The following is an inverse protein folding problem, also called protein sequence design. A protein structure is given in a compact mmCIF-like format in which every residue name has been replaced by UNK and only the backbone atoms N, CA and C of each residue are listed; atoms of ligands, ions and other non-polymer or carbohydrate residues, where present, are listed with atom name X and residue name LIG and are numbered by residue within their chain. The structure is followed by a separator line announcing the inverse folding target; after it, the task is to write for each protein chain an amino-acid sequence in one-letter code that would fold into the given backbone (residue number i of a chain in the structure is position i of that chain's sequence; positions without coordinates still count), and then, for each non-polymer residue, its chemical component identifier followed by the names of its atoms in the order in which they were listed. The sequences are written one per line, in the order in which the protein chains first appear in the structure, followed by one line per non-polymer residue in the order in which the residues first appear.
data_IF_489783064859
#
_entry.id   IF_489783064859
#
_cell.length_a   1.000
_cell.length_b   1.000
_cell.length_c   1.000
_cell.angle_alpha   90.00
_cell.angle_beta   90.00
_cell.angle_gamma   90.00
#
_symmetry.space_group_name_H-M   'P 1'
#
loop_
_entity.id
_entity.type
_entity.pdbx_description
1 polymer ?
#
# COMPACT_ATOMS: atom_id res chain seq x y z
N UNK A 1 -64.75 44.11 2.89
CA UNK A 1 -63.93 42.93 3.49
C UNK A 1 -63.39 44.10 4.90
N UNK A 2 -63.80 43.34 6.53
CA UNK A 2 -63.55 43.63 7.46
C UNK A 2 -61.89 43.46 7.68
N UNK A 3 -61.63 44.78 8.51
CA UNK A 3 -60.10 44.74 9.10
C UNK A 3 -59.97 43.41 9.63
N UNK A 4 -60.95 43.22 10.57
CA UNK A 4 -60.40 41.91 11.39
C UNK A 4 -60.30 40.89 10.26
N UNK A 5 -60.84 40.66 9.47
CA UNK A 5 -60.63 39.89 8.52
C UNK A 5 -59.71 38.93 7.73
N UNK A 6 -58.91 40.95 7.48
CA UNK A 6 -57.77 40.91 7.00
C UNK A 6 -56.54 40.55 7.54
N UNK A 7 -56.79 40.91 9.53
CA UNK A 7 -56.07 40.90 10.42
C UNK A 7 -55.86 39.20 10.68
N UNK A 8 -57.12 38.39 10.54
CA UNK A 8 -56.99 36.69 10.72
C UNK A 8 -56.00 35.93 9.63
N UNK A 9 -56.59 36.79 8.11
CA UNK A 9 -55.52 36.35 6.96
C UNK A 9 -54.26 36.40 7.23
N UNK A 10 -54.10 37.42 7.66
CA UNK A 10 -52.56 37.69 7.17
C UNK A 10 -51.82 37.04 8.63
N UNK A 11 -52.71 36.81 9.76
CA UNK A 11 -52.18 36.13 10.77
C UNK A 11 -52.04 34.66 10.49
N UNK A 12 -52.71 33.95 9.40
CA UNK A 12 -52.51 32.71 9.21
C UNK A 12 -51.67 32.06 8.36
N UNK A 13 -51.38 33.45 7.15
CA UNK A 13 -50.14 33.02 6.49
C UNK A 13 -48.90 33.53 7.49
N UNK A 14 -48.84 33.95 8.43
CA UNK A 14 -47.40 34.66 9.23
C UNK A 14 -46.86 33.31 9.93
N UNK A 15 -48.23 32.32 10.41
CA UNK A 15 -48.12 30.71 11.17
C UNK A 15 -47.95 30.01 10.46
N UNK A 16 -48.18 29.92 8.89
CA UNK A 16 -48.01 28.62 8.05
C UNK A 16 -46.83 29.01 7.77
N UNK A 17 -46.07 30.13 7.32
CA UNK A 17 -44.15 30.43 6.75
C UNK A 17 -43.38 30.43 7.91
N UNK A 18 -43.62 31.38 8.85
CA UNK A 18 -42.85 30.63 10.02
C UNK A 18 -43.12 29.39 10.69
N UNK A 19 -44.17 28.33 10.64
CA UNK A 19 -43.97 26.95 10.76
C UNK A 19 -43.25 26.03 9.53
N UNK A 20 -43.13 26.56 8.39
CA UNK A 20 -42.36 25.99 7.25
C UNK A 20 -40.76 26.66 7.37
N UNK A 21 -40.00 27.41 7.98
CA UNK A 21 -39.20 28.17 8.28
C UNK A 21 -38.66 26.92 9.37
N UNK A 22 -39.42 26.74 10.48
CA UNK A 22 -39.39 26.19 11.67
C UNK A 22 -38.91 24.91 11.37
N UNK A 23 -39.49 24.38 10.22
CA UNK A 23 -39.53 22.84 9.65
C UNK A 23 -38.43 22.60 9.35
N UNK A 24 -38.10 23.44 8.02
CA UNK A 24 -37.14 23.39 7.10
C UNK A 24 -35.36 23.47 7.93
N UNK A 25 -35.68 24.38 8.76
CA UNK A 25 -34.45 24.90 9.64
C UNK A 25 -34.23 24.05 10.75
N UNK A 26 -35.02 22.94 11.13
CA UNK A 26 -35.19 21.96 12.36
C UNK A 26 -34.53 20.34 11.09
N UNK A 27 -35.04 20.44 9.94
CA UNK A 27 -34.50 19.34 9.08
C UNK A 27 -32.71 20.35 8.43
N UNK A 28 -32.51 21.17 8.30
CA UNK A 28 -31.08 20.97 8.00
C UNK A 28 -30.43 21.37 9.24
N UNK A 29 -30.47 21.58 10.42
CA UNK A 29 -29.88 21.35 12.06
C UNK A 29 -29.83 19.93 12.01
N UNK A 30 -30.83 19.14 12.09
CA UNK A 30 -30.78 17.42 12.16
C UNK A 30 -29.75 17.14 11.10
N UNK A 31 -29.44 17.21 9.76
CA UNK A 31 -28.90 16.96 8.80
C UNK A 31 -27.61 17.42 8.87
N UNK A 32 -27.14 18.73 9.62
CA UNK A 32 -25.93 19.36 10.17
C UNK A 32 -25.25 18.37 11.37
N UNK A 33 -25.81 17.78 12.04
CA UNK A 33 -25.08 17.24 13.40
C UNK A 33 -25.46 16.12 13.32
N UNK A 34 -26.30 15.34 12.61
CA UNK A 34 -25.70 14.03 12.43
C UNK A 34 -24.24 14.06 11.19
N UNK A 35 -24.34 15.12 9.98
CA UNK A 35 -22.97 15.29 9.67
C UNK A 35 -21.91 14.97 10.22
N UNK A 36 -21.65 15.92 11.28
CA UNK A 36 -20.44 16.08 11.72
C UNK A 36 -19.60 14.79 11.91
N UNK A 37 -20.04 13.65 12.40
CA UNK A 37 -19.67 12.45 12.78
C UNK A 37 -19.01 11.56 11.56
N UNK A 38 -20.10 11.98 10.84
CA UNK A 38 -20.14 11.32 9.18
C UNK A 38 -18.92 12.17 8.54
N UNK A 39 -18.62 13.33 9.10
CA UNK A 39 -17.45 14.64 8.21
C UNK A 39 -16.10 14.13 9.27
N UNK A 40 -16.39 13.66 9.88
CA UNK A 40 -15.01 13.46 11.05
C UNK A 40 -14.31 11.94 10.27
N UNK A 41 -15.59 10.85 10.21
CA UNK A 41 -14.92 9.58 9.62
C UNK A 41 -14.71 9.52 7.59
N UNK A 42 -15.18 11.11 7.57
CA UNK A 42 -14.62 11.24 5.97
C UNK A 42 -13.44 11.85 6.03
N UNK A 43 -12.92 12.74 6.42
CA UNK A 43 -11.70 13.63 6.83
C UNK A 43 -11.01 12.45 6.83
N UNK A 44 -10.70 11.39 8.05
CA UNK A 44 -9.77 10.47 8.26
C UNK A 44 -9.73 9.60 7.42
N UNK A 45 -11.17 8.88 6.65
CA UNK A 45 -10.87 8.06 5.17
C UNK A 45 -10.40 8.77 4.13
N UNK A 46 -10.31 9.93 3.77
CA UNK A 46 -9.58 10.64 2.97
C UNK A 46 -8.06 11.01 3.15
N UNK A 47 -7.59 11.36 4.43
CA UNK A 47 -6.56 11.01 4.91
C UNK A 47 -5.56 10.09 4.80
N UNK A 48 -6.94 8.81 5.14
CA UNK A 48 -5.87 7.45 4.55
C UNK A 48 -5.94 6.90 3.33
N UNK A 49 -6.75 7.55 2.58
CA UNK A 49 -6.36 7.40 0.98
C UNK A 49 -5.33 8.11 0.49
N UNK A 50 -5.18 9.91 0.50
CA UNK A 50 -4.01 10.30 0.78
C UNK A 50 -2.70 9.43 1.42
N UNK A 51 -2.82 9.16 2.30
CA UNK A 51 -1.61 8.81 3.30
C UNK A 51 -0.94 7.05 2.13
N UNK A 52 -1.73 6.65 1.96
CA UNK A 52 -1.79 5.41 1.01
C UNK A 52 -1.07 5.99 -0.74
N UNK A 53 -1.26 6.82 -1.15
CA UNK A 53 -1.27 7.47 -2.45
C UNK A 53 0.44 7.97 -2.46
N UNK A 54 0.53 8.72 -1.31
CA UNK A 54 1.74 9.21 -0.85
C UNK A 54 2.51 7.92 -0.70
N UNK A 55 2.24 6.75 0.21
CA UNK A 55 3.27 5.37 0.29
C UNK A 55 3.26 5.11 -1.37
N UNK A 56 2.49 5.13 -1.84
CA UNK A 56 2.48 4.31 -3.26
C UNK A 56 3.40 5.07 -4.21
N UNK A 57 4.02 6.52 -4.31
CA UNK A 57 4.75 7.06 -5.01
C UNK A 57 6.17 7.32 -4.33
N UNK A 58 5.97 7.06 -2.57
CA UNK A 58 7.17 7.58 -2.54
C UNK A 58 8.58 6.50 -2.96
N UNK A 59 8.35 5.40 -3.40
CA UNK A 59 8.90 4.39 -4.24
C UNK A 59 9.83 5.24 -5.32
N UNK A 60 9.15 6.12 -6.07
CA UNK A 60 9.99 6.58 -7.63
C UNK A 60 9.94 7.92 -7.47
N UNK A 61 9.95 8.45 -5.97
CA UNK A 61 10.51 9.81 -5.65
C UNK A 61 12.17 10.05 -5.07
N UNK A 62 12.84 10.39 -5.93
CA UNK A 62 14.26 10.41 -5.21
C UNK A 62 14.44 10.88 -4.31
N UNK A 63 14.21 11.94 -4.15
CA UNK A 63 14.04 12.34 -2.20
C UNK A 63 13.65 11.97 -1.23
N UNK A 64 12.54 10.75 -1.45
CA UNK A 64 12.01 10.11 -0.39
C UNK A 64 13.32 9.08 0.02
N UNK A 65 13.31 8.66 1.58
CA UNK A 65 13.43 7.36 2.11
C UNK A 65 13.35 6.69 1.50
N UNK A 66 12.19 6.11 0.90
CA UNK A 66 11.17 4.67 0.48
C UNK A 66 12.18 4.43 -1.30
N UNK A 67 12.75 5.47 -1.88
CA UNK A 67 12.94 5.45 -3.06
C UNK A 67 13.99 3.92 -3.50
N UNK A 68 13.23 3.92 -4.63
CA UNK A 68 13.37 2.33 -4.83
C UNK A 68 14.98 1.88 -4.84
N UNK A 69 15.74 3.03 -5.34
CA UNK A 69 17.60 2.84 -5.93
C UNK A 69 18.23 2.99 -4.23
N UNK A 70 17.55 3.70 -3.20
CA UNK A 70 18.22 3.37 -1.77
C UNK A 70 17.90 2.38 -1.09
N UNK A 71 17.35 1.68 -1.52
CA UNK A 71 17.36 -0.15 -1.14
C UNK A 71 18.73 -0.44 -0.98
N UNK A 72 19.05 -0.62 0.11
CA UNK A 72 20.70 -0.86 0.35
C UNK A 72 20.87 -2.28 -0.09
N UNK A 73 20.67 -2.96 -0.68
CA UNK A 73 21.34 -3.85 -1.56
C UNK A 73 22.35 -4.77 -1.80
N UNK A 74 23.60 -3.70 -1.40
CA UNK A 74 25.25 -3.45 -1.60
C UNK A 74 25.57 -3.97 -0.14
N UNK A 75 24.97 -3.25 1.26
CA UNK A 75 25.34 -3.79 2.46
C UNK A 75 24.94 -4.67 3.26
N UNK A 76 23.84 -5.22 3.13
CA UNK A 76 22.68 -6.25 3.47
C UNK A 76 22.10 -7.00 2.67
N UNK A 77 22.63 -7.60 1.32
CA UNK A 77 21.62 -8.20 0.71
C UNK A 77 21.45 -9.99 1.29
N UNK A 78 20.50 -10.88 1.33
CA UNK A 78 20.59 -11.80 1.44
C UNK A 78 21.29 -12.63 1.10
N UNK A 79 21.84 -12.37 0.19
CA UNK A 79 22.84 -13.27 -0.82
C UNK A 79 24.25 -12.74 -0.16
N UNK A 80 24.72 -11.51 0.25
CA UNK A 80 25.88 -11.32 1.35
C UNK A 80 26.05 -11.92 2.81
N UNK A 81 24.49 -12.40 3.40
CA UNK A 81 24.37 -12.51 4.62
C UNK A 81 24.57 -14.44 4.36
N UNK A 82 24.08 -14.96 3.52
CA UNK A 82 24.08 -16.44 3.04
C UNK A 82 25.26 -16.71 2.61
N UNK A 83 26.66 -15.85 1.91
CA UNK A 83 28.17 -16.19 1.81
C UNK A 83 28.78 -16.09 3.04
N UNK A 84 28.27 -15.18 4.12
CA UNK A 84 28.84 -14.83 5.43
C UNK A 84 28.62 -16.37 6.41
N UNK A 85 27.63 -16.98 6.09
CA UNK A 85 26.91 -18.07 7.29
C UNK A 85 27.88 -19.24 6.44
N UNK A 86 28.12 -19.20 5.06
CA UNK A 86 28.77 -20.25 4.29
C UNK A 86 30.31 -20.26 4.53
N UNK A 87 31.21 -18.90 4.85
CA UNK A 87 32.23 -19.38 5.05
C UNK A 87 32.60 -19.58 6.65
N UNK A 88 31.72 -19.04 7.47
CA UNK A 88 31.38 -19.08 8.94
C UNK A 88 31.42 -20.71 9.54
N UNK A 89 30.59 -21.44 8.59
CA UNK A 89 30.07 -22.78 8.93
C UNK A 89 30.37 -23.79 7.50
N UNK A 90 31.37 -23.33 7.12
CA UNK A 90 31.48 -24.03 5.18
C UNK A 90 31.58 -25.97 5.76
N UNK A 91 31.93 -26.35 6.78
CA UNK A 91 32.55 -27.97 7.03
C UNK A 91 31.08 -28.44 6.86
N UNK A 92 30.07 -27.86 7.55
CA UNK A 92 28.90 -28.05 8.31
C UNK A 92 27.66 -27.98 7.21
N UNK A 93 27.87 -27.15 6.01
CA UNK A 93 27.21 -27.09 4.72
C UNK A 93 28.28 -28.44 3.64
N UNK A 94 29.05 -28.30 3.49
CA UNK A 94 30.00 -29.36 3.03
C UNK A 94 29.07 -30.76 3.11
N UNK A 95 29.22 -30.98 4.38
CA UNK A 95 28.74 -32.52 5.32
C UNK A 95 27.46 -32.83 4.27
N UNK A 96 26.49 -32.18 4.09
CA UNK A 96 24.97 -32.29 4.02
C UNK A 96 25.11 -32.13 2.30
N UNK A 97 25.74 -31.63 1.84
CA UNK A 97 25.87 -31.15 0.28
C UNK A 97 24.95 -30.37 -0.27
N UNK A 98 24.04 -30.11 0.83
CA UNK A 98 22.98 -28.73 0.22
C UNK A 98 22.71 -27.43 1.43
N UNK A 99 22.24 -26.89 0.65
CA UNK A 99 21.85 -25.74 1.54
C UNK A 99 21.10 -25.71 2.79
N UNK A 100 21.76 -26.20 3.96
CA UNK A 100 20.19 -26.62 5.16
C UNK A 100 20.32 -24.93 5.72
N UNK A 101 20.75 -24.16 5.98
CA UNK A 101 20.47 -22.19 6.37
C UNK A 101 19.14 -22.00 5.98
N UNK A 102 18.41 -20.92 7.00
CA UNK A 102 17.30 -20.25 6.29
C UNK A 102 17.89 -19.28 5.42
N UNK A 103 16.96 -18.81 4.45
CA UNK A 103 17.02 -17.87 3.58
C UNK A 103 16.57 -16.55 4.25
N UNK A 104 17.85 -15.24 4.51
CA UNK A 104 17.22 -14.07 5.16
C UNK A 104 16.36 -13.50 3.87
N UNK A 105 15.48 -12.73 5.35
CA UNK A 105 14.22 -12.09 4.54
C UNK A 105 14.67 -10.75 4.08
N UNK A 106 14.16 -10.12 2.79
CA UNK A 106 14.33 -8.75 2.36
C UNK A 106 13.79 -7.37 3.00
N UNK A 107 14.23 -6.69 3.63
CA UNK A 107 13.43 -5.78 4.51
C UNK A 107 12.94 -4.76 4.11
N UNK A 108 12.97 -4.87 1.81
CA UNK A 108 11.96 -4.11 1.48
C UNK A 108 10.56 -4.83 1.26
N UNK A 109 10.58 -5.90 1.36
CA UNK A 109 9.44 -7.27 1.03
C UNK A 109 8.77 -6.52 2.00
N UNK A 110 9.03 -7.06 3.71
CA UNK A 110 8.79 -6.80 4.55
C UNK A 110 7.90 -5.64 4.80
N UNK A 111 8.79 -4.55 4.83
CA UNK A 111 8.29 -3.25 4.86
C UNK A 111 6.86 -2.95 3.90
N UNK A 112 6.88 -3.54 2.64
CA UNK A 112 5.86 -3.56 1.82
C UNK A 112 4.66 -4.60 2.73
N UNK A 113 4.83 -5.41 3.15
CA UNK A 113 3.98 -6.30 3.86
C UNK A 113 3.43 -5.81 4.75
N UNK A 114 4.39 -5.34 6.14
CA UNK A 114 3.64 -4.17 6.54
C UNK A 114 2.75 -3.56 6.62
N UNK A 115 2.92 -2.43 4.96
CA UNK A 115 2.00 -1.82 4.44
C UNK A 115 0.63 -2.59 4.11
N UNK A 116 0.68 -3.68 3.55
CA UNK A 116 -0.43 -4.77 2.95
C UNK A 116 -1.38 -4.78 4.41
N UNK A 117 -0.63 -5.25 5.26
CA UNK A 117 -1.59 -5.62 6.42
C UNK A 117 -1.61 -4.29 7.56
N UNK A 118 -1.16 -3.21 7.25
CA UNK A 118 -2.15 -2.07 8.08
C UNK A 118 -3.17 -1.18 7.25
N UNK A 119 -3.20 -1.85 5.72
CA UNK A 119 -4.39 -1.26 4.71
C UNK A 119 -5.74 -2.14 4.98
N UNK A 120 -5.46 -3.05 5.21
CA UNK A 120 -6.08 -4.61 5.16
C UNK A 120 -6.81 -4.12 6.39
N UNK A 121 -6.03 -3.94 7.73
CA UNK A 121 -6.35 -3.62 8.99
C UNK A 121 -7.68 -2.52 9.41
N UNK A 122 -7.00 -1.17 8.51
CA UNK A 122 -7.32 -0.13 8.77
C UNK A 122 -9.21 0.26 8.31
N UNK A 123 -9.97 0.80 9.58
CA UNK A 123 -11.16 0.50 9.63
C UNK A 123 -11.90 2.19 8.77
N UNK A 124 -10.86 3.24 8.14
CA UNK A 124 -11.11 4.19 7.94
C UNK A 124 -10.41 4.03 5.78
N UNK A 125 -10.19 3.11 5.77
CA UNK A 125 -10.15 3.09 4.30
C UNK A 125 -11.03 2.59 3.34
N UNK A 126 -11.86 2.83 2.55
CA UNK A 126 -12.76 2.94 2.16
C UNK A 126 -12.53 1.00 1.27
N UNK A 127 -13.59 0.17 1.08
CA UNK A 127 -13.75 -1.02 0.59
C UNK A 127 -13.15 -0.90 -0.94
N UNK A 128 -13.57 -0.01 -1.85
CA UNK A 128 -13.04 0.04 -3.18
C UNK A 128 -11.60 0.34 -2.86
N UNK A 129 -10.63 1.23 -2.35
CA UNK A 129 -9.30 1.33 -2.37
C UNK A 129 -8.76 0.32 -1.73
N UNK A 130 -9.21 -0.19 -0.52
CA UNK A 130 -8.37 -1.39 -0.12
C UNK A 130 -8.68 -2.43 -0.84
N UNK A 131 -9.44 -3.08 -1.78
CA UNK A 131 -9.58 -3.78 -2.36
C UNK A 131 -8.33 -4.16 -3.79
N UNK A 132 -8.15 -2.53 -4.33
CA UNK A 132 -7.56 -2.43 -5.35
C UNK A 132 -6.09 -2.58 -5.48
N UNK A 133 -5.84 -1.82 -3.90
CA UNK A 133 -4.49 -1.45 -3.16
C UNK A 133 -3.74 -2.81 -2.64
N UNK A 134 -4.70 -3.17 -1.32
CA UNK A 134 -4.02 -4.88 -1.07
C UNK A 134 -4.14 -6.22 -2.21
N UNK A 135 -4.83 -6.01 -3.42
CA UNK A 135 -4.92 -6.96 -4.19
C UNK A 135 -3.47 -6.74 -5.41
N UNK A 136 -3.07 -5.85 -5.91
CA UNK A 136 -1.90 -5.45 -6.08
C UNK A 136 -0.44 -5.52 -4.98
N UNK A 137 -0.57 -4.94 -3.92
CA UNK A 137 0.61 -4.93 -3.36
C UNK A 137 0.74 -6.27 -2.50
N UNK A 138 0.02 -7.31 -2.18
CA UNK A 138 -0.16 -8.40 -2.24
C UNK A 138 0.05 -9.45 -3.15
N UNK A 139 0.11 -9.35 -4.34
CA UNK A 139 0.30 -9.96 -5.17
C UNK A 139 2.34 -9.80 -5.20
N UNK A 140 2.27 -8.11 -5.27
CA UNK A 140 3.77 -8.16 -5.86
C UNK A 140 4.83 -8.59 -4.83
N UNK A 141 4.42 -8.74 -3.53
CA UNK A 141 4.67 -9.27 -2.25
C UNK A 141 5.49 -10.80 -2.40
N UNK A 142 3.99 -11.32 -2.67
CA UNK A 142 4.20 -12.29 -2.80
C UNK A 142 4.69 -13.49 -3.59
N UNK A 143 4.90 -12.58 -4.76
CA UNK A 143 5.62 -13.25 -6.18
C UNK A 143 7.32 -12.48 -5.65
N UNK A 144 7.12 -10.96 -5.74
CA UNK A 144 8.92 -10.79 -4.53
C UNK A 144 9.67 -11.89 -3.93
N UNK A 145 8.45 -12.57 -3.13
CA UNK A 145 9.02 -13.37 -1.74
C UNK A 145 9.61 -14.79 -2.64
N UNK A 146 8.45 -14.96 -3.46
CA UNK A 146 9.08 -16.49 -4.02
C UNK A 146 10.00 -16.21 -4.94
N UNK A 147 10.28 -15.27 -5.69
CA UNK A 147 11.49 -15.76 -6.63
C UNK A 147 12.39 -15.38 -5.85
N UNK A 148 12.41 -14.51 -4.55
CA UNK A 148 13.76 -14.41 -3.89
C UNK A 148 14.10 -15.79 -3.21
N UNK A 149 13.17 -16.44 -2.21
CA UNK A 149 13.41 -17.28 -2.12
C UNK A 149 13.86 -18.61 -2.89
N UNK A 150 13.67 -18.66 -3.84
CA UNK A 150 13.68 -19.83 -5.18
C UNK A 150 15.17 -19.85 -5.31
N UNK A 151 15.70 -17.80 -5.62
CA UNK A 151 16.67 -17.90 -6.24
C UNK A 151 17.97 -17.76 -5.51
N UNK A 152 17.21 -16.95 -4.16
CA UNK A 152 18.37 -17.35 -3.17
C UNK A 152 18.72 -18.68 -2.76
N UNK A 153 17.77 -19.94 -2.84
CA UNK A 153 17.63 -21.49 -2.19
C UNK A 153 18.51 -22.18 -3.26
N UNK A 154 18.62 -21.28 -4.96
CA UNK A 154 19.59 -22.24 -5.86
C UNK A 154 20.99 -21.52 -5.59
N UNK A 155 21.28 -20.19 -5.30
CA UNK A 155 22.35 -19.75 -5.01
C UNK A 155 22.59 -20.39 -3.95
N UNK A 156 22.36 -20.15 -3.24
CA UNK A 156 23.06 -21.60 -1.73
C UNK A 156 23.57 -22.99 -2.07
N UNK A 157 22.94 -23.56 -2.70
CA UNK A 157 23.24 -24.74 -3.15
C UNK A 157 24.16 -24.51 -4.28
N UNK A 158 24.40 -23.27 -5.18
CA UNK A 158 25.95 -23.57 -5.88
C UNK A 158 26.63 -23.47 -4.87
N UNK A 159 26.84 -22.99 -3.99
CA UNK A 159 27.44 -22.64 -2.95
C UNK A 159 28.29 -23.67 -2.34
N UNK A 160 27.19 -24.74 -2.16
CA UNK A 160 27.80 -25.70 -1.48
C UNK A 160 28.65 -26.97 -2.43
N UNK A 161 28.03 -26.78 -3.04
CA UNK A 161 28.38 -27.66 -4.56
C UNK A 161 29.39 -27.18 -5.22
N UNK A 162 29.66 -26.29 -5.59
CA UNK A 162 30.77 -25.76 -6.06
C UNK A 162 32.14 -25.62 -5.10
N UNK A 163 31.74 -25.79 -3.60
CA UNK A 163 32.89 -25.70 -2.28
C UNK A 163 32.86 -24.61 -2.05
N UNK A 164 32.59 -23.62 -2.45
CA UNK A 164 32.83 -22.07 -2.43
C UNK A 164 33.92 -21.72 -3.22
N UNK A 165 34.21 -22.36 -4.57
CA UNK A 165 34.95 -21.75 -5.93
C UNK A 165 34.24 -20.90 -6.49
N UNK A 166 33.28 -20.62 -6.30
CA UNK A 166 32.66 -19.87 -7.62
C UNK A 166 33.26 -18.33 -7.13
N UNK A 167 33.29 -17.56 -7.64
CA UNK A 167 34.18 -15.94 -7.33
C UNK A 167 33.10 -15.34 -6.86
N UNK A 168 33.25 -15.32 -5.35
CA UNK A 168 32.24 -14.68 -4.53
C UNK A 168 31.65 -12.79 -4.63
N UNK A 169 32.83 -12.29 -4.86
CA UNK A 169 32.31 -10.99 -4.76
C UNK A 169 31.68 -10.85 -6.50
N UNK A 170 31.29 -11.44 -7.46
CA UNK A 170 30.47 -11.54 -8.66
C UNK A 170 29.20 -12.46 -8.67
N UNK A 171 29.42 -12.87 -7.84
CA UNK A 171 27.76 -14.16 -7.79
C UNK A 171 27.15 -13.17 -7.04
N UNK A 172 27.12 -12.22 -5.93
CA UNK A 172 26.02 -11.58 -5.46
C UNK A 172 25.22 -10.61 -6.41
N UNK A 173 26.28 -10.12 -7.37
CA UNK A 173 25.75 -8.84 -8.48
C UNK A 173 24.88 -9.90 -9.60
N UNK A 174 25.45 -10.98 -9.95
CA UNK A 174 25.04 -12.09 -10.74
C UNK A 174 23.71 -12.55 -9.87
N UNK A 175 23.28 -12.95 -8.73
CA UNK A 175 22.15 -12.96 -8.30
C UNK A 175 21.29 -12.22 -8.29
N UNK A 176 21.11 -10.77 -7.93
CA UNK A 176 20.75 -10.18 -7.82
C UNK A 176 20.30 -9.18 -9.14
N UNK A 177 20.97 -9.27 -10.21
CA UNK A 177 20.43 -9.53 -11.80
C UNK A 177 19.10 -10.25 -12.04
N UNK A 178 19.40 -11.80 -11.50
CA UNK A 178 18.48 -12.97 -11.75
C UNK A 178 17.15 -12.51 -11.01
N UNK A 179 17.03 -11.91 -10.26
CA UNK A 179 16.04 -11.83 -9.44
C UNK A 179 15.72 -10.62 -9.81
N UNK A 180 16.02 -9.40 -10.44
CA UNK A 180 16.06 -8.48 -10.91
C UNK A 180 14.90 -8.57 -12.38
N UNK A 181 16.04 -9.46 -13.25
CA UNK A 181 14.86 -10.12 -14.68
C UNK A 181 13.86 -11.16 -14.40
N UNK A 182 13.82 -11.81 -13.27
CA UNK A 182 13.08 -12.41 -13.22
C UNK A 182 11.32 -11.44 -12.45
N UNK A 183 11.79 -11.02 -11.74
CA UNK A 183 10.90 -9.84 -11.30
C UNK A 183 10.13 -8.97 -12.56
N UNK A 184 10.87 -8.50 -13.55
CA UNK A 184 10.15 -8.05 -14.64
C UNK A 184 9.44 -9.07 -15.72
N UNK A 185 10.22 -9.98 -15.75
CA UNK A 185 9.02 -11.33 -16.57
C UNK A 185 8.28 -11.72 -15.74
N UNK A 186 7.58 -11.77 -14.54
CA UNK A 186 6.75 -11.68 -13.77
C UNK A 186 5.63 -10.14 -13.38
N UNK A 187 6.05 -9.28 -14.23
CA UNK A 187 5.32 -7.99 -14.40
C UNK A 187 5.81 -6.93 -13.13
N UNK A 188 6.45 -7.79 -12.90
CA UNK A 188 6.82 -7.21 -11.03
C UNK A 188 7.91 -5.97 -11.27
N UNK A 189 8.52 -5.95 -12.60
CA UNK A 189 9.86 -4.79 -12.54
C UNK A 189 9.44 -3.40 -12.10
N UNK A 190 10.59 -2.55 -11.81
CA UNK A 190 9.93 -1.25 -11.01
C UNK A 190 9.46 -0.28 -12.28
N UNK A 191 9.50 -0.54 -13.56
CA UNK A 191 8.63 0.87 -14.49
C UNK A 191 7.60 -0.22 -14.69
N UNK A 192 7.02 -1.30 -14.53
CA UNK A 192 5.73 -1.76 -14.53
C UNK A 192 5.28 -1.78 -13.58
N UNK A 193 5.68 -1.57 -11.51
CA UNK A 193 5.25 -0.99 -10.79
C UNK A 193 5.04 0.41 -10.88
N UNK A 194 5.69 1.24 -11.44
CA UNK A 194 5.62 2.47 -11.42
C UNK A 194 4.28 2.87 -12.25
N UNK A 195 4.08 1.77 -13.25
CA UNK A 195 2.78 2.38 -14.40
C UNK A 195 1.55 1.40 -13.43
N UNK A 196 1.63 0.39 -12.65
CA UNK A 196 0.62 0.30 -12.04
C UNK A 196 0.19 1.13 -11.07
N UNK A 197 1.23 1.51 -10.44
CA UNK A 197 0.72 2.26 -9.14
C UNK A 197 0.42 3.95 -9.67
N UNK A 198 0.54 4.32 -10.77
CA UNK A 198 -0.07 5.34 -11.40
C UNK A 198 -2.18 4.93 -12.20
N UNK A 199 -1.81 3.89 -12.51
CA UNK A 199 -3.37 3.35 -12.80
C UNK A 199 -4.11 3.35 -11.16
N UNK A 200 -3.35 2.96 -10.48
CA UNK A 200 -4.37 2.95 -8.49
C UNK A 200 -4.62 4.28 -8.41
N UNK A 201 -3.53 5.10 -8.73
CA UNK A 201 -3.80 6.78 -8.70
C UNK A 201 -5.00 7.39 -9.18
N UNK A 202 -5.07 7.14 -10.85
CA UNK A 202 -6.22 7.49 -11.03
C UNK A 202 -7.33 7.00 -10.75
N UNK A 203 -7.44 5.68 -10.32
CA UNK A 203 -8.80 5.29 -9.81
C UNK A 203 -8.99 5.36 -8.44
N UNK A 204 -8.02 6.21 -7.34
CA UNK A 204 -8.03 6.99 -6.28
C UNK A 204 -8.76 8.49 -6.80
N UNK A 205 -8.09 8.99 -7.84
CA UNK A 205 -8.87 10.13 -8.13
C UNK A 205 -10.74 9.65 -8.73
N UNK A 206 -10.78 8.84 -9.32
CA UNK A 206 -11.88 8.20 -10.20
C UNK A 206 -13.06 8.09 -9.00
N UNK A 207 -12.61 7.65 -8.07
CA UNK A 207 -13.01 7.57 -6.39
C UNK A 207 -13.36 8.98 -5.67
N UNK A 208 -12.44 9.31 -5.74
CA UNK A 208 -12.91 11.11 -5.34
C UNK A 208 -14.22 11.74 -6.49
N UNK A 209 -14.06 11.82 -7.92
CA UNK A 209 -14.88 12.61 -8.57
C UNK A 209 -16.39 12.15 -8.03
N UNK A 210 -15.96 10.59 -8.15
CA UNK A 210 -17.36 9.82 -8.10
C UNK A 210 -18.04 10.35 -6.58
N UNK A 211 -17.36 10.83 -5.87
CA UNK A 211 -17.42 10.94 -4.45
C UNK A 211 -19.14 12.56 -4.20
N UNK A 212 -19.95 12.06 -3.99
CA UNK A 212 -21.25 12.45 -3.72
C UNK A 212 -21.43 12.71 -2.07
N UNK A 213 -20.93 13.71 -1.68
CA UNK A 213 -21.12 14.36 0.09
C UNK A 213 -22.73 14.15 0.57
N UNK A 214 -23.56 14.32 -0.63
CA UNK A 214 -25.05 14.47 -0.33
C UNK A 214 -25.82 12.54 -0.50
N UNK A 215 -25.33 11.77 -0.89
CA UNK A 215 -25.80 10.97 -0.75
C UNK A 215 -25.64 9.80 0.67
#
# INVERSE_FOLDING_TARGET
MNLESILKITQIIFYLVAGTIAILTYLKAKRSFLNSVNTEYQKKALQKVEDISEFLISEFDKNSENYWAKAHWKERSPAQIMLKQFIENKEEFLKYDEWMGGTPSNPQIEKLNNWVNKIKSDPFVPKVIRKIVVDNLENRVNLARQIEEEELRGFGNKLVTDKGKSNLENLSSTIHNKINSRQYKEGIGISQIEEKVHNIRIQIQDYYEKYDPLK
#
